data_IF_837407570190
#
_entry.id   IF_837407570190
#
_cell.length_a   1.000
_cell.length_b   1.000
_cell.length_c   1.000
_cell.angle_alpha   90.00
_cell.angle_beta   90.00
_cell.angle_gamma   90.00
#
_symmetry.space_group_name_H-M   'P 1'
#
loop_
_entity.id
_entity.type
_entity.pdbx_description
1 polymer ?
#
# COMPACT_ATOMS: atom_id res chain seq x y z
N UNK A 1 -30.29 -8.31 5.87
CA UNK A 1 -29.82 -8.83 4.38
C UNK A 1 -28.48 -8.00 4.27
N UNK A 2 -27.32 -8.52 4.54
CA UNK A 2 -25.95 -7.96 3.81
C UNK A 2 -26.26 -7.63 2.30
N UNK A 3 -25.82 -6.50 2.17
CA UNK A 3 -25.12 -6.31 1.03
C UNK A 3 -24.06 -7.14 0.53
N UNK A 4 -24.11 -7.32 -0.86
CA UNK A 4 -23.68 -7.90 -2.00
C UNK A 4 -22.05 -7.07 -1.44
N UNK A 5 -20.94 -7.70 -0.76
CA UNK A 5 -19.73 -6.63 -0.63
C UNK A 5 -19.16 -7.09 -2.28
N UNK A 6 -19.31 -5.19 -3.08
CA UNK A 6 -18.32 -5.21 -4.08
C UNK A 6 -17.36 -5.96 -4.03
N UNK A 7 -16.96 -6.70 -5.96
CA UNK A 7 -15.96 -7.49 -5.95
C UNK A 7 -15.07 -7.04 -5.75
N UNK A 8 -13.48 -7.55 -5.27
CA UNK A 8 -12.03 -7.68 -4.78
C UNK A 8 -11.39 -6.54 -5.82
N UNK A 9 -11.09 -5.06 -5.46
CA UNK A 9 -10.59 -4.35 -6.08
C UNK A 9 -8.49 -4.76 -6.18
N UNK A 10 -8.40 -4.73 -7.40
CA UNK A 10 -7.21 -5.06 -7.64
C UNK A 10 -6.09 -3.94 -8.28
N UNK A 11 -5.15 -3.28 -7.61
CA UNK A 11 -4.13 -2.01 -8.21
C UNK A 11 -2.72 -2.51 -8.19
N UNK A 12 -2.03 -2.02 -8.70
CA UNK A 12 -0.45 -1.89 -9.05
C UNK A 12 -0.26 -0.79 -8.08
N UNK A 13 0.94 -1.24 -8.13
CA UNK A 13 1.84 0.06 -7.13
C UNK A 13 2.81 0.14 -8.11
N UNK A 14 3.17 1.92 -8.64
CA UNK A 14 3.85 1.84 -9.83
C UNK A 14 4.92 3.32 -9.07
N UNK A 15 5.61 2.98 -8.73
CA UNK A 15 6.91 4.04 -8.70
C UNK A 15 7.01 5.18 -9.95
N UNK A 16 6.80 6.51 -9.30
CA UNK A 16 7.49 7.37 -9.99
C UNK A 16 8.94 7.73 -10.83
N UNK A 17 9.77 6.54 -10.57
CA UNK A 17 11.04 6.24 -11.15
C UNK A 17 11.42 6.58 -12.50
N UNK A 18 10.45 6.81 -13.01
CA UNK A 18 11.14 7.53 -14.72
C UNK A 18 10.42 8.97 -14.77
N UNK A 19 10.54 9.65 -15.95
CA UNK A 19 9.56 10.92 -16.41
C UNK A 19 8.38 10.25 -16.35
N UNK A 20 7.70 11.67 -15.85
CA UNK A 20 6.31 11.57 -15.77
C UNK A 20 5.53 10.97 -16.96
N UNK A 21 6.08 11.48 -17.88
CA UNK A 21 5.51 11.03 -19.18
C UNK A 21 5.26 9.23 -19.72
N UNK A 22 6.41 9.01 -19.35
CA UNK A 22 6.67 7.28 -19.01
C UNK A 22 6.42 6.35 -18.33
N UNK A 23 5.95 7.54 -17.15
CA UNK A 23 4.97 6.40 -16.13
C UNK A 23 3.33 6.81 -15.96
N UNK A 24 3.15 8.24 -16.87
CA UNK A 24 1.64 7.87 -17.88
C UNK A 24 1.94 6.86 -18.44
N UNK A 25 2.46 6.29 -19.38
CA UNK A 25 2.08 5.40 -20.30
C UNK A 25 1.65 3.83 -19.71
N UNK A 26 2.89 3.86 -18.45
CA UNK A 26 2.62 2.44 -17.57
C UNK A 26 1.26 2.46 -17.30
N UNK A 27 0.55 3.84 -16.16
CA UNK A 27 -0.41 3.96 -15.74
C UNK A 27 -1.75 3.39 -16.62
N UNK A 28 -1.96 3.91 -17.97
CA UNK A 28 -2.71 3.65 -19.29
C UNK A 28 -2.69 2.14 -19.63
N UNK A 29 -1.62 1.36 -19.79
CA UNK A 29 -1.12 0.02 -19.76
C UNK A 29 -1.65 -0.68 -18.64
N UNK A 30 -2.06 0.16 -17.47
CA UNK A 30 -2.33 -0.69 -16.51
C UNK A 30 -4.13 -0.56 -16.58
N UNK A 31 -4.48 0.59 -17.00
CA UNK A 31 -5.89 0.68 -17.06
C UNK A 31 -6.73 -0.05 -18.12
N UNK A 32 -5.92 -0.26 -19.41
CA UNK A 32 -6.08 -1.31 -20.63
C UNK A 32 -6.19 -2.22 -20.13
N UNK A 33 -5.23 -3.05 -19.21
CA UNK A 33 -5.47 -3.96 -18.51
C UNK A 33 -6.73 -4.59 -17.70
N UNK A 34 -7.46 -3.92 -16.81
CA UNK A 34 -7.96 -3.77 -16.27
C UNK A 34 -7.68 -3.89 -14.21
N UNK A 35 -6.83 -3.07 -14.07
CA UNK A 35 -6.36 -2.81 -13.43
C UNK A 35 -7.41 -2.01 -13.03
N UNK A 36 -7.74 -2.00 -11.27
CA UNK A 36 -8.94 -0.87 -10.68
C UNK A 36 -8.46 0.40 -9.81
N UNK A 37 -6.79 -0.12 -9.64
CA UNK A 37 -6.47 0.93 -9.04
C UNK A 37 -4.79 1.24 -9.47
N UNK A 38 -3.68 2.51 -9.14
CA UNK A 38 -2.37 2.61 -9.21
C UNK A 38 -2.33 3.39 -8.02
N UNK A 39 -1.19 2.81 -7.25
CA UNK A 39 -0.79 3.55 -6.19
C UNK A 39 0.45 4.09 -6.50
N UNK A 40 1.20 5.56 -5.92
CA UNK A 40 2.32 5.72 -6.10
C UNK A 40 2.77 6.27 -4.69
N UNK A 41 4.05 5.96 -4.83
CA UNK A 41 4.80 5.79 -3.43
C UNK A 41 5.42 7.36 -3.34
N UNK A 42 5.71 7.65 -2.10
CA UNK A 42 6.19 9.34 -1.95
C UNK A 42 7.39 9.37 -1.43
N UNK A 43 8.81 9.02 -2.02
CA UNK A 43 9.39 9.33 -1.23
C UNK A 43 10.94 10.08 -2.53
N UNK A 44 11.09 11.55 -2.18
CA UNK A 44 11.43 12.52 -2.95
C UNK A 44 13.09 12.12 -3.12
N UNK A 45 13.53 11.29 -2.39
CA UNK A 45 15.18 11.21 -3.22
C UNK A 45 15.70 9.77 -3.54
N UNK A 46 14.27 8.61 -3.38
CA UNK A 46 14.07 7.78 -4.42
C UNK A 46 13.54 8.35 -5.74
N UNK A 47 12.45 8.85 -5.81
CA UNK A 47 11.46 8.95 -6.89
C UNK A 47 11.48 10.69 -7.34
N UNK A 48 10.58 10.93 -8.53
CA UNK A 48 10.25 11.74 -8.43
C UNK A 48 8.77 12.38 -7.60
N UNK A 49 8.33 13.98 -7.56
CA UNK A 49 7.25 14.27 -7.09
C UNK A 49 5.87 13.74 -7.01
N UNK A 50 5.30 13.18 -5.95
CA UNK A 50 3.92 12.28 -6.55
C UNK A 50 2.61 12.83 -6.81
N UNK A 51 2.83 14.00 -6.56
CA UNK A 51 1.25 14.77 -6.68
C UNK A 51 1.68 15.47 -8.34
N UNK A 52 2.63 16.13 -8.77
CA UNK A 52 3.03 16.07 -10.28
C UNK A 52 2.76 14.63 -11.47
N UNK A 53 3.06 13.57 -10.57
CA UNK A 53 2.55 12.51 -11.70
C UNK A 53 1.49 12.22 -11.32
N UNK A 54 0.90 11.69 -10.46
CA UNK A 54 -0.71 12.08 -9.83
C UNK A 54 -1.99 12.84 -10.99
N UNK A 55 -0.85 14.21 -11.12
CA UNK A 55 -1.68 15.24 -11.52
C UNK A 55 -1.98 14.71 -13.48
N UNK A 56 -0.32 14.12 -13.99
CA UNK A 56 -0.39 13.46 -14.67
C UNK A 56 -1.03 12.65 -15.79
N UNK A 57 -0.99 11.58 -14.42
CA UNK A 57 -1.61 10.41 -14.88
C UNK A 57 -3.02 10.89 -14.47
N UNK A 58 -3.96 11.59 -13.84
CA UNK A 58 -5.48 12.07 -13.87
C UNK A 58 -6.01 12.28 -15.26
N UNK A 59 -4.76 13.28 -15.80
CA UNK A 59 -5.83 13.75 -17.12
C UNK A 59 -5.22 12.61 -18.27
N UNK A 60 -4.49 11.48 -18.05
CA UNK A 60 -4.22 10.63 -19.03
C UNK A 60 -5.12 9.12 -18.99
N UNK A 61 -5.89 9.27 -17.87
CA UNK A 61 -6.69 7.88 -17.97
C UNK A 61 -7.75 8.75 -17.13
N UNK A 62 -9.31 7.66 -17.28
CA UNK A 62 -10.47 7.80 -17.35
C UNK A 62 -11.54 6.71 -16.74
N UNK A 63 -10.30 5.61 -16.05
CA UNK A 63 -11.46 4.85 -15.03
C UNK A 63 -10.75 4.57 -14.06
N UNK A 64 -9.57 4.09 -13.99
CA UNK A 64 -8.43 3.86 -13.34
C UNK A 64 -8.41 4.41 -12.28
N UNK A 65 -8.76 4.02 -10.66
CA UNK A 65 -8.44 4.92 -9.47
C UNK A 65 -6.92 5.35 -9.14
N UNK A 66 -6.87 6.00 -8.73
CA UNK A 66 -5.63 7.02 -8.60
C UNK A 66 -5.13 7.22 -7.27
N UNK A 67 -4.27 6.66 -6.27
CA UNK A 67 -3.98 6.83 -5.04
C UNK A 67 -2.49 7.34 -4.88
N UNK A 68 -2.32 7.72 -3.36
CA UNK A 68 -0.90 7.53 -2.79
C UNK A 68 -0.51 5.99 -2.04
N UNK A 69 0.31 5.52 -2.09
CA UNK A 69 0.45 4.63 -0.99
C UNK A 69 2.66 4.06 -1.00
N UNK A 70 2.49 5.25 0.18
CA UNK A 70 1.93 6.24 1.24
C UNK A 70 2.42 7.86 0.42
N UNK A 71 1.79 8.74 0.85
CA UNK A 71 2.36 10.71 1.35
C UNK A 71 2.64 10.35 2.85
N UNK A 72 3.20 11.51 3.09
CA UNK A 72 2.95 12.16 4.57
C UNK A 72 2.98 12.80 5.10
N UNK A 73 3.16 13.00 6.19
CA UNK A 73 2.68 15.03 7.15
C UNK A 73 4.14 15.40 7.60
N UNK A 74 5.37 14.54 7.73
CA UNK A 74 6.52 14.84 8.14
C UNK A 74 7.15 15.95 7.15
N UNK A 75 6.96 15.54 6.04
CA UNK A 75 7.72 16.32 4.39
C UNK A 75 6.95 17.11 4.44
N UNK A 76 5.61 17.09 4.30
CA UNK A 76 4.64 18.40 3.60
C UNK A 76 3.72 18.45 5.02
N UNK A 77 3.73 20.07 5.06
CA UNK A 77 2.62 20.60 6.22
C UNK A 77 1.51 19.97 5.70
N UNK A 78 0.14 19.46 6.51
CA UNK A 78 -0.85 18.93 6.04
C UNK A 78 -1.91 19.75 5.23
N UNK A 79 -1.94 21.33 5.32
CA UNK A 79 -2.51 22.17 4.61
C UNK A 79 -1.96 21.92 3.17
N UNK A 80 -0.48 22.00 3.03
CA UNK A 80 0.14 21.78 1.94
C UNK A 80 -0.29 20.38 0.85
N UNK A 81 -0.61 19.61 1.48
CA UNK A 81 -1.06 17.98 1.54
C UNK A 81 -2.62 18.28 0.80
N UNK A 82 -3.40 18.48 1.76
CA UNK A 82 -5.03 18.81 1.73
C UNK A 82 -5.25 19.91 0.17
N UNK A 83 -4.23 20.60 -0.38
CA UNK A 83 -4.54 21.90 -1.87
C UNK A 83 -3.85 21.12 -2.65
N UNK A 84 -2.63 20.06 -2.33
CA UNK A 84 -2.39 19.31 -3.51
C UNK A 84 -3.37 17.98 -3.98
N UNK A 85 -3.85 17.37 -2.95
CA UNK A 85 -4.88 16.51 -2.86
C UNK A 85 -6.17 16.82 -3.74
N UNK A 86 -6.44 18.07 -2.99
CA UNK A 86 -7.65 18.64 -4.03
C UNK A 86 -7.27 18.70 -5.14
N UNK A 87 -6.33 19.77 -5.86
CA UNK A 87 -6.08 19.82 -7.16
C UNK A 87 -6.28 18.36 -8.26
N UNK A 88 -5.62 17.52 -7.26
CA UNK A 88 -5.36 15.85 -8.12
C UNK A 88 -6.63 15.39 -7.92
N UNK A 89 -7.64 15.53 -7.17
CA UNK A 89 -9.34 14.93 -6.98
C UNK A 89 -9.94 15.51 -8.21
N UNK A 90 -10.18 16.98 -8.51
CA UNK A 90 -10.61 17.76 -9.33
C UNK A 90 -10.50 16.98 -10.96
N UNK A 91 -9.17 17.24 -10.93
CA UNK A 91 -8.34 16.22 -11.97
C UNK A 91 -8.70 14.92 -12.44
N UNK A 92 -8.74 14.25 -11.37
CA UNK A 92 -9.16 12.63 -11.45
C UNK A 92 -10.91 12.40 -11.49
N UNK A 93 -11.42 13.70 -11.44
CA UNK A 93 -12.91 13.42 -11.44
C UNK A 93 -13.54 11.96 -10.13
N UNK A 94 -13.25 12.38 -8.41
CA UNK A 94 -13.77 11.64 -8.23
C UNK A 94 -12.84 9.87 -7.67
N UNK A 95 -12.02 9.74 -8.95
CA UNK A 95 -11.04 8.91 -8.88
C UNK A 95 -9.39 8.20 -7.83
N UNK A 96 -9.54 9.68 -7.09
CA UNK A 96 -8.49 9.45 -6.35
C UNK A 96 -8.70 9.47 -4.74
N UNK A 97 -7.77 8.69 -3.99
CA UNK A 97 -7.78 8.49 -2.68
C UNK A 97 -5.90 8.58 -2.29
N UNK A 98 -6.38 9.67 -1.11
CA UNK A 98 -5.32 10.03 -0.21
C UNK A 98 -4.57 9.32 0.72
N UNK A 99 -3.40 8.15 0.16
CA UNK A 99 -3.02 7.29 1.30
C UNK A 99 -2.18 8.00 2.04
N UNK A 100 -2.25 7.80 3.80
CA UNK A 100 -1.10 8.52 4.43
C UNK A 100 -0.47 7.68 5.38
N UNK A 101 0.63 7.60 5.55
CA UNK A 101 1.66 7.16 6.35
C UNK A 101 2.46 7.76 7.43
N UNK A 102 3.21 7.02 8.18
CA UNK A 102 4.43 7.65 9.40
C UNK A 102 5.59 8.36 8.23
N UNK A 103 5.69 8.07 7.22
CA UNK A 103 7.18 8.16 6.82
C UNK A 103 7.84 6.97 7.40
N UNK A 104 8.95 6.25 6.07
CA UNK A 104 9.88 5.89 6.30
C UNK A 104 11.38 6.57 5.10
N UNK A 105 11.23 5.75 4.13
CA UNK A 105 12.03 6.37 3.14
C UNK A 105 12.49 7.69 2.79
N UNK A 106 10.96 8.69 3.11
CA UNK A 106 10.88 9.75 2.66
C UNK A 106 11.60 10.82 4.10
N UNK A 107 11.27 10.24 5.08
CA UNK A 107 11.90 11.13 6.83
C UNK A 107 13.27 11.03 7.00
N UNK A 108 13.76 9.95 7.56
CA UNK A 108 15.14 9.45 7.65
C UNK A 108 15.92 9.71 6.57
N UNK A 109 16.19 9.20 5.58
CA UNK A 109 16.86 9.92 4.89
C UNK A 109 17.30 11.79 4.47
N UNK A 110 16.37 12.60 5.81
CA UNK A 110 16.84 13.98 5.34
C UNK A 110 16.64 14.23 7.05
N UNK A 111 16.74 13.31 7.79
CA UNK A 111 17.41 13.56 8.86
C UNK A 111 15.69 13.92 9.63
N UNK A 112 14.55 13.96 9.37
CA UNK A 112 13.48 13.64 9.91
C UNK A 112 12.65 12.80 10.73
N UNK A 113 11.89 12.89 11.57
CA UNK A 113 11.45 11.75 12.68
C UNK A 113 10.08 10.94 11.66
N UNK A 114 9.60 9.97 12.35
CA UNK A 114 8.40 9.52 11.99
C UNK A 114 7.37 10.00 12.13
N UNK A 115 6.16 10.56 12.26
CA UNK A 115 5.10 10.85 12.17
C UNK A 115 4.57 9.93 13.63
N UNK A 116 4.02 10.48 14.79
CA UNK A 116 3.89 10.32 15.74
C UNK A 116 2.19 9.40 15.39
N UNK A 117 1.87 8.54 16.89
CA UNK A 117 0.39 8.64 16.28
C UNK A 117 -0.48 10.01 16.48
N UNK A 118 -0.17 10.99 17.33
CA UNK A 118 -0.88 11.65 18.27
C UNK A 118 -0.76 12.83 17.29
N UNK A 119 0.02 13.30 16.22
CA UNK A 119 0.40 13.86 15.28
C UNK A 119 0.14 13.87 14.10
N UNK A 120 -0.06 12.23 14.14
CA UNK A 120 -1.09 11.70 12.47
C UNK A 120 -2.35 11.89 12.77
N UNK A 121 -3.15 11.73 13.83
CA UNK A 121 -4.14 12.46 14.28
C UNK A 121 -4.85 13.45 13.87
N UNK A 122 -4.15 14.63 14.30
CA UNK A 122 -4.34 15.91 14.62
C UNK A 122 -4.02 16.12 13.14
N UNK A 123 -2.98 15.97 12.34
CA UNK A 123 -2.90 16.10 10.52
C UNK A 123 -3.83 15.70 10.23
N UNK A 124 -4.03 14.67 10.09
CA UNK A 124 -5.60 14.28 9.41
C UNK A 124 -6.70 14.50 9.51
N UNK A 125 -7.20 15.04 10.95
CA UNK A 125 -8.10 15.59 11.57
C UNK A 125 -7.94 17.25 10.49
N UNK A 126 -6.57 18.06 10.56
CA UNK A 126 -6.54 19.22 9.63
C UNK A 126 -6.89 18.90 8.30
N UNK A 127 -6.36 17.74 7.83
CA UNK A 127 -6.33 17.54 6.37
C UNK A 127 -8.12 17.45 5.91
N UNK A 128 -8.61 16.46 6.64
CA UNK A 128 -9.98 16.20 6.64
C UNK A 128 -10.45 17.66 6.87
N UNK A 129 -10.38 18.57 7.45
CA UNK A 129 -11.09 19.46 7.94
C UNK A 129 -11.54 20.63 6.89
N UNK A 130 -9.86 20.98 5.95
CA UNK A 130 -9.84 21.38 4.78
C UNK A 130 -10.27 20.88 3.80
N UNK A 131 -10.29 20.05 3.34
CA UNK A 131 -10.88 18.74 2.68
C UNK A 131 -12.67 19.13 2.58
N UNK A 132 -13.17 18.94 3.27
CA UNK A 132 -14.05 19.53 3.92
C UNK A 132 -15.11 20.68 3.59
N UNK A 133 -14.14 21.69 3.21
CA UNK A 133 -14.03 23.23 3.04
C UNK A 133 -14.00 23.72 4.69
N UNK A 134 -14.15 22.76 5.95
CA UNK A 134 -14.15 23.47 6.95
C UNK A 134 -12.82 24.28 7.56
N UNK A 135 -13.03 25.78 8.43
CA UNK A 135 -12.21 26.64 9.00
C UNK A 135 -10.93 25.66 10.17
N UNK A 136 -9.94 25.27 9.98
CA UNK A 136 -8.90 25.19 10.33
C UNK A 136 -8.06 26.26 11.57
N UNK A 137 -7.70 26.01 12.57
CA UNK A 137 -7.19 27.15 13.95
C UNK A 137 -5.65 26.70 13.65
N UNK A 138 -4.75 27.80 13.19
CA UNK A 138 -3.76 27.39 12.95
C UNK A 138 -2.71 28.03 14.33
N UNK A 139 -2.79 27.16 15.39
CA UNK A 139 -2.00 28.11 16.50
C UNK A 139 -2.95 28.97 17.11
N UNK A 140 -4.26 29.63 16.65
CA UNK A 140 -4.68 30.33 17.59
C UNK A 140 -4.67 31.98 16.66
N UNK A 141 -3.72 31.69 15.73
CA UNK A 141 -3.21 32.57 15.17
C UNK A 141 -4.39 33.30 13.70
N UNK A 142 -4.82 32.93 12.90
CA UNK A 142 -5.68 32.76 11.90
C UNK A 142 -6.48 31.24 11.94
N UNK A 143 -7.63 31.44 10.94
CA UNK A 143 -8.46 30.57 10.47
C UNK A 143 -8.49 30.65 9.51
N UNK A 144 -8.23 29.59 8.87
CA UNK A 144 -8.60 29.44 7.47
C UNK A 144 -8.76 28.27 6.87
N UNK A 145 -9.52 28.25 5.55
CA UNK A 145 -9.94 26.70 5.05
C UNK A 145 -9.44 27.27 3.61
N UNK A 146 -9.12 26.15 2.75
CA UNK A 146 -9.51 26.00 1.35
C UNK A 146 -10.56 26.59 0.92
N UNK A 147 -10.54 27.67 -0.38
CA UNK A 147 -11.76 28.08 -0.91
C UNK A 147 -12.38 26.71 -1.94
N UNK A 148 -13.72 27.13 -2.12
CA UNK A 148 -14.46 26.06 -2.97
C UNK A 148 -14.43 24.95 -2.71
N UNK A 149 -15.73 24.17 -2.41
CA UNK A 149 -15.77 22.66 -2.13
C UNK A 149 -15.72 22.03 -2.78
N UNK A 150 -15.39 20.97 -2.74
CA UNK A 150 -14.40 20.13 -3.50
C UNK A 150 -15.11 18.51 -3.35
N UNK A 151 -14.53 17.78 -4.40
CA UNK A 151 -15.46 16.39 -4.57
C UNK A 151 -14.77 16.01 -3.28
N UNK A 152 -15.45 14.88 -2.53
CA UNK A 152 -14.79 13.78 -1.42
C UNK A 152 -13.67 13.36 -1.79
N UNK A 153 -12.34 13.68 -1.03
CA UNK A 153 -11.26 12.59 -1.00
C UNK A 153 -11.60 11.78 0.09
N UNK A 154 -11.30 10.33 -0.08
CA UNK A 154 -11.16 9.32 0.97
C UNK A 154 -9.77 9.59 1.08
N UNK A 155 -9.60 9.38 2.81
CA UNK A 155 -8.23 9.47 3.47
C UNK A 155 -8.61 8.18 3.92
N UNK A 156 -7.18 7.20 3.91
CA UNK A 156 -6.76 6.25 4.05
C UNK A 156 -5.35 5.82 4.66
N UNK A 157 -5.31 5.20 6.26
CA UNK A 157 -4.10 5.19 6.53
C UNK A 157 -3.49 4.02 6.20
N UNK A 158 -2.02 4.28 6.02
CA UNK A 158 -1.42 2.78 5.90
C UNK A 158 -1.05 2.37 7.57
N UNK A 159 -1.06 1.15 7.90
CA UNK A 159 -0.94 0.85 9.39
C UNK A 159 -0.27 -0.51 9.21
N UNK A 160 0.54 -0.92 10.43
CA UNK A 160 0.70 -2.43 10.66
C UNK A 160 1.02 -2.40 12.02
N UNK A 161 1.86 -1.52 12.62
CA UNK A 161 1.79 -1.69 14.38
C UNK A 161 0.27 -1.36 15.27
N UNK A 162 -0.21 -1.85 16.41
CA UNK A 162 -0.70 -2.15 16.96
C UNK A 162 -1.95 -0.53 17.21
N UNK A 163 -1.03 0.05 17.32
CA UNK A 163 -1.79 1.69 17.73
C UNK A 163 -2.10 2.23 16.38
N UNK A 164 -1.25 2.13 15.15
CA UNK A 164 -1.83 2.88 14.22
C UNK A 164 -2.99 1.95 13.72
N UNK A 165 -3.07 0.58 13.83
CA UNK A 165 -4.27 0.36 13.31
C UNK A 165 -5.35 0.39 13.73
N UNK A 166 -5.51 0.30 15.15
CA UNK A 166 -6.66 1.02 16.21
C UNK A 166 -6.74 2.50 15.57
N UNK A 167 -5.85 3.88 15.60
CA UNK A 167 -6.23 5.29 14.70
C UNK A 167 -6.96 4.90 13.83
N UNK A 168 -6.74 3.98 12.67
CA UNK A 168 -6.53 3.88 11.52
C UNK A 168 -8.92 3.94 11.45
N UNK A 169 -9.13 2.34 12.25
CA UNK A 169 -10.35 2.19 12.37
C UNK A 169 -10.93 3.38 12.94
N UNK A 170 -10.37 4.33 14.25
CA UNK A 170 -11.37 5.30 14.78
C UNK A 170 -11.45 6.64 13.86
N UNK A 171 -10.35 6.89 12.86
CA UNK A 171 -10.80 8.14 11.95
C UNK A 171 -10.15 7.67 10.54
N UNK A 172 -9.85 6.92 9.98
CA UNK A 172 -9.51 7.10 8.27
C UNK A 172 -10.50 6.48 7.62
N UNK A 173 -11.19 6.47 6.22
CA UNK A 173 -11.80 6.72 5.47
C UNK A 173 -11.82 4.86 4.84
N UNK A 174 -10.80 4.62 5.54
CA UNK A 174 -9.90 3.03 4.79
C UNK A 174 -8.55 2.61 5.08
N UNK A 175 -8.01 1.47 5.27
CA UNK A 175 -7.14 1.12 5.82
C UNK A 175 -6.25 0.73 4.98
N UNK A 176 -4.76 1.14 4.57
CA UNK A 176 -3.79 -0.01 3.96
C UNK A 176 -3.04 -0.81 4.95
N UNK A 177 -3.01 -2.28 4.96
CA UNK A 177 -2.73 -3.05 5.83
C UNK A 177 -1.07 -3.42 5.14
N UNK A 178 -0.31 -3.08 5.56
CA UNK A 178 0.99 -4.15 5.62
C UNK A 178 1.06 -5.46 6.44
N UNK A 179 0.09 -6.25 6.60
CA UNK A 179 0.05 -7.14 7.62
C UNK A 179 0.13 -8.61 6.94
N UNK A 180 0.56 -8.64 5.53
CA UNK A 180 0.96 -10.28 4.98
C UNK A 180 -0.69 -10.56 4.05
N UNK A 181 -0.59 -11.75 4.10
CA UNK A 181 -1.83 -12.03 2.85
C UNK A 181 -2.41 -13.42 3.11
N UNK A 182 -1.66 -13.67 4.07
CA UNK A 182 -2.53 -14.64 4.95
C UNK A 182 -3.85 -14.72 5.94
N UNK A 183 -4.56 -15.42 6.36
CA UNK A 183 -5.54 -15.53 7.22
C UNK A 183 -4.71 -15.32 8.41
N UNK A 184 -4.18 -15.99 9.12
CA UNK A 184 -3.23 -16.33 9.79
C UNK A 184 -2.65 -14.37 10.36
N UNK A 185 -2.01 -13.47 9.54
CA UNK A 185 -1.26 -12.59 9.66
C UNK A 185 -2.35 -11.39 9.94
N UNK A 186 -3.46 -11.58 8.97
CA UNK A 186 -4.80 -10.49 8.81
C UNK A 186 -5.20 -9.97 10.20
N UNK A 187 -5.98 -11.29 10.24
CA UNK A 187 -6.72 -11.26 11.89
C UNK A 187 -5.82 -10.79 12.78
N UNK A 188 -4.83 -10.82 13.15
CA UNK A 188 -4.41 -9.42 14.61
C UNK A 188 -4.85 -8.23 13.61
N UNK A 189 -4.34 -7.65 12.44
CA UNK A 189 -4.51 -6.48 12.64
C UNK A 189 -6.07 -6.00 12.15
N UNK A 190 -7.14 -6.98 11.36
CA UNK A 190 -8.54 -6.66 11.14
C UNK A 190 -9.16 -6.38 12.75
N UNK A 191 -8.52 -6.99 12.94
CA UNK A 191 -9.16 -7.11 14.84
C UNK A 191 -9.05 -5.65 15.73
N UNK A 192 -7.82 -5.40 15.11
CA UNK A 192 -7.14 -4.03 15.94
C UNK A 192 -7.82 -2.75 15.20
N UNK A 193 -7.93 -2.82 13.73
CA UNK A 193 -8.95 -1.60 13.18
C UNK A 193 -10.47 -1.65 13.66
N UNK A 194 -11.44 -2.98 13.89
CA UNK A 194 -12.35 -2.95 14.39
C UNK A 194 -12.13 -2.57 15.65
N UNK A 195 -11.67 -2.82 16.52
CA UNK A 195 -11.23 -2.18 18.14
C UNK A 195 -10.99 -0.77 17.93
N UNK A 196 -10.60 0.14 17.02
CA UNK A 196 -10.44 1.47 16.70
C UNK A 196 -11.66 2.20 15.70
N UNK A 197 -12.34 1.19 15.39
CA UNK A 197 -13.82 1.83 14.74
C UNK A 197 -14.62 1.73 15.80
N UNK A 198 -15.02 0.23 16.66
CA UNK A 198 -16.21 0.38 17.54
C UNK A 198 -15.82 1.32 18.99
N UNK A 199 -14.66 1.43 19.16
CA UNK A 199 -14.36 2.63 20.10
C UNK A 199 -14.43 4.20 19.79
N UNK A 200 -14.80 3.87 18.08
CA UNK A 200 -15.21 5.70 17.72
C UNK A 200 -16.52 5.53 17.30
N UNK A 201 -17.70 4.51 17.96
CA UNK A 201 -18.77 4.47 17.31
C UNK A 201 -19.07 3.80 15.64
N UNK A 202 -18.32 3.58 15.19
CA UNK A 202 -18.41 3.68 13.65
C UNK A 202 -18.27 1.68 13.36
N UNK A 203 -19.26 1.54 12.55
CA UNK A 203 -18.87 0.09 11.92
C UNK A 203 -17.73 -0.10 11.67
N UNK A 204 -16.96 -0.95 11.60
CA UNK A 204 -15.69 -1.53 11.11
C UNK A 204 -15.88 -2.50 9.49
N UNK A 205 -17.01 -2.67 9.09
CA UNK A 205 -17.63 -3.19 7.74
C UNK A 205 -17.53 -2.29 6.66
N UNK A 206 -17.86 -1.02 7.35
CA UNK A 206 -17.92 0.39 6.98
C UNK A 206 -16.56 0.78 6.14
N UNK A 207 -15.20 0.56 6.52
CA UNK A 207 -13.95 1.03 6.62
C UNK A 207 -13.49 0.16 5.54
N UNK A 208 -12.61 0.31 4.24
CA UNK A 208 -12.54 -0.70 2.97
C UNK A 208 -11.06 -0.83 3.57
N UNK A 209 -10.73 -2.67 3.69
CA UNK A 209 -9.58 -2.79 3.93
C UNK A 209 -8.70 -2.74 2.82
N UNK A 210 -7.82 -2.28 1.96
CA UNK A 210 -6.87 -2.91 1.06
C UNK A 210 -5.45 -2.97 1.57
N UNK A 211 -5.23 -4.52 0.96
CA UNK A 211 -3.86 -5.10 1.45
C UNK A 211 -2.61 -4.50 0.28
N UNK A 212 -1.65 -4.39 1.02
CA UNK A 212 0.28 -4.31 0.16
C UNK A 212 0.25 -5.27 -0.15
N UNK A 213 0.73 -5.93 -1.16
CA UNK A 213 1.55 -6.99 -1.07
C UNK A 213 2.35 -7.28 -2.23
N UNK A 214 3.83 -7.77 -2.17
CA UNK A 214 4.21 -7.85 -3.10
C UNK A 214 4.19 -9.40 -4.03
N UNK A 215 4.23 -9.49 -5.34
CA UNK A 215 3.60 -10.49 -5.88
C UNK A 215 4.96 -10.95 -7.30
N UNK A 216 4.51 -12.07 -7.70
CA UNK A 216 5.13 -12.71 -9.06
C UNK A 216 4.48 -14.17 -9.57
N UNK A 217 3.85 -13.17 -10.61
CA UNK A 217 3.62 -15.01 -10.93
C UNK A 217 4.58 -15.81 -11.91
N UNK A 218 4.82 -16.99 -11.03
CA UNK A 218 5.73 -17.53 -11.65
C UNK A 218 5.58 -19.23 -11.09
N UNK A 219 6.39 -20.06 -11.98
CA UNK A 219 6.10 -21.67 -11.55
C UNK A 219 7.15 -21.67 -10.56
N UNK A 220 8.17 -20.99 -10.20
CA UNK A 220 9.00 -21.35 -9.22
C UNK A 220 9.23 -20.61 -8.16
N UNK A 221 8.42 -20.68 -7.56
CA UNK A 221 8.40 -19.94 -5.75
C UNK A 221 9.53 -19.96 -5.20
N UNK A 222 10.19 -21.13 -5.26
CA UNK A 222 11.74 -20.65 -4.50
C UNK A 222 12.68 -20.12 -4.80
N UNK A 223 12.92 -20.56 -6.33
CA UNK A 223 13.82 -19.29 -7.02
C UNK A 223 13.12 -17.86 -6.67
N UNK A 224 11.95 -17.30 -6.90
CA UNK A 224 11.49 -16.24 -6.92
C UNK A 224 11.86 -15.71 -5.61
N UNK A 225 11.22 -16.28 -4.15
CA UNK A 225 11.38 -16.06 -3.01
C UNK A 225 12.70 -15.76 -2.65
N UNK A 226 13.67 -16.03 -3.20
CA UNK A 226 15.03 -15.72 -2.51
C UNK A 226 15.28 -14.49 -2.69
N UNK A 227 14.55 -13.46 -3.81
CA UNK A 227 14.70 -11.91 -3.84
C UNK A 227 14.11 -11.21 -3.23
N UNK A 228 13.31 -12.16 -2.41
CA UNK A 228 12.35 -11.35 -1.00
C UNK A 228 13.34 -11.19 -0.03
N UNK A 229 14.81 -11.66 -0.03
CA UNK A 229 15.36 -11.68 1.44
C UNK A 229 15.43 -10.34 1.85
N UNK A 230 16.22 -9.50 1.28
CA UNK A 230 16.25 -8.01 1.67
C UNK A 230 14.91 -7.35 2.44
N UNK A 231 13.57 -7.74 1.44
CA UNK A 231 12.29 -7.12 2.45
C UNK A 231 12.02 -7.61 4.04
N UNK A 232 12.39 -8.69 3.94
CA UNK A 232 12.14 -9.72 4.87
C UNK A 232 13.20 -9.29 6.14
N UNK A 233 15.06 -8.77 5.42
CA UNK A 233 15.48 -8.13 6.65
C UNK A 233 14.93 -6.95 7.06
N UNK A 234 14.48 -6.24 6.04
CA UNK A 234 14.33 -4.83 6.20
C UNK A 234 12.76 -4.75 7.38
N UNK A 235 11.58 -5.58 7.13
CA UNK A 235 10.75 -5.69 8.05
C UNK A 235 11.40 -5.88 9.70
N UNK A 236 11.93 -7.01 9.67
CA UNK A 236 12.58 -7.46 10.98
C UNK A 236 13.65 -6.43 11.37
N UNK A 237 14.15 -5.42 10.71
CA UNK A 237 15.06 -4.21 11.27
C UNK A 237 13.83 -3.05 11.83
N UNK A 238 13.24 -2.97 11.16
CA UNK A 238 11.64 -1.88 11.24
C UNK A 238 10.54 -2.55 12.41
N UNK A 239 11.23 -3.76 13.68
CA UNK A 239 10.16 -3.84 14.28
C UNK A 239 9.39 -4.65 13.68
N UNK A 240 9.21 -5.47 13.21
CA UNK A 240 8.43 -6.78 12.67
C UNK A 240 8.85 -7.92 12.76
N UNK A 241 10.12 -8.32 13.62
CA UNK A 241 10.35 -9.69 14.01
C UNK A 241 9.49 -10.28 14.71
N UNK A 242 8.66 -9.50 15.81
CA UNK A 242 7.27 -10.30 16.35
C UNK A 242 6.37 -10.87 15.24
N UNK A 243 5.77 -10.07 14.60
CA UNK A 243 5.02 -10.16 13.50
C UNK A 243 5.39 -11.38 12.74
N UNK A 244 6.82 -11.29 11.76
CA UNK A 244 7.49 -12.49 11.03
C UNK A 244 7.44 -13.65 12.29
N UNK A 245 7.34 -13.66 13.01
CA UNK A 245 7.70 -15.08 14.31
C UNK A 245 6.08 -15.27 14.76
N UNK A 246 5.27 -14.13 14.38
CA UNK A 246 3.78 -15.44 14.02
C UNK A 246 3.71 -16.10 12.92
N UNK A 247 4.29 -16.07 12.23
CA UNK A 247 4.46 -16.79 10.45
C UNK A 247 5.51 -18.03 10.60
N UNK A 248 6.04 -17.98 11.88
CA UNK A 248 7.02 -18.86 12.19
C UNK A 248 8.19 -18.39 11.29
N UNK A 249 8.66 -17.06 11.50
CA UNK A 249 10.14 -17.00 10.45
C UNK A 249 10.50 -16.71 11.97
N UNK A 250 11.35 -17.03 12.90
CA UNK A 250 12.74 -16.54 13.42
C UNK A 250 13.99 -16.19 12.64
N UNK A 251 13.98 -14.41 12.69
CA UNK A 251 15.32 -14.46 12.17
C UNK A 251 16.28 -13.15 13.04
N UNK A 252 17.44 -13.54 12.98
CA UNK A 252 18.25 -12.49 14.01
C UNK A 252 18.93 -11.21 12.85
N UNK A 253 18.27 -10.33 12.89
CA UNK A 253 19.02 -9.44 11.41
C UNK A 253 19.72 -8.12 12.15
N UNK A 254 20.98 -7.91 12.00
CA UNK A 254 21.38 -6.89 12.78
C UNK A 254 20.66 -5.62 12.78
N UNK A 255 20.86 -4.09 13.48
CA UNK A 255 19.99 -2.87 13.38
C UNK A 255 20.87 -2.51 12.05
N UNK A 256 21.52 -2.51 11.32
CA UNK A 256 22.21 -1.90 10.36
C UNK A 256 23.20 -3.13 9.19
N UNK A 257 22.81 -2.97 8.34
CA UNK A 257 23.71 -4.06 7.49
C UNK A 257 24.43 -3.35 6.19
N UNK A 258 25.59 -3.35 5.97
CA UNK A 258 26.75 -2.09 5.45
C UNK A 258 26.58 -3.13 4.07
N UNK A 259 26.81 -1.84 2.79
CA UNK A 259 27.27 -2.60 1.57
C UNK A 259 25.66 -2.49 0.80
N UNK A 260 24.45 -2.08 1.20
CA UNK A 260 23.36 -1.84 0.52
C UNK A 260 22.92 -0.31 0.38
N UNK A 261 22.47 0.09 -0.66
CA UNK A 261 22.51 1.78 -0.62
C UNK A 261 21.14 2.10 -1.73
N UNK A 262 20.11 2.76 -0.90
CA UNK A 262 20.16 3.58 -0.07
C UNK A 262 19.59 3.23 1.11
N UNK A 263 18.57 1.90 0.85
CA UNK A 263 18.33 0.85 2.06
C UNK A 263 17.83 -0.42 1.62
N UNK A 264 17.62 -1.73 2.63
CA UNK A 264 17.12 -2.76 2.26
C UNK A 264 15.91 -2.35 0.76
N UNK A 265 14.88 -1.92 0.97
CA UNK A 265 13.90 -2.50 0.27
C UNK A 265 14.15 -1.28 -1.24
N UNK A 266 14.96 -0.59 -1.22
CA UNK A 266 15.40 0.18 -2.73
C UNK A 266 16.70 0.14 -2.77
N UNK A 267 16.98 -0.66 -2.52
CA UNK A 267 18.84 -1.22 -3.19
C UNK A 267 18.78 -0.80 -4.48
N UNK A 268 19.55 -0.10 -5.01
CA UNK A 268 20.54 0.06 -6.02
C UNK A 268 20.60 -1.16 -6.89
N UNK A 269 21.72 -2.09 -6.23
CA UNK A 269 22.08 -2.97 -6.60
C UNK A 269 21.53 -4.22 -5.40
N UNK A 270 20.08 -4.81 -6.61
CA UNK A 270 19.19 -6.23 -5.73
C UNK A 270 19.78 -6.88 -5.23
N UNK A 271 20.85 -7.83 -6.47
CA UNK A 271 21.50 -8.97 -6.77
C UNK A 271 22.12 -8.93 -5.15
N UNK A 272 23.32 -7.93 -5.43
CA UNK A 272 23.79 -7.56 -3.80
C UNK A 272 23.33 -7.66 -2.95
N UNK A 273 22.03 -7.16 -2.52
CA UNK A 273 21.56 -7.05 -1.38
C UNK A 273 20.72 -8.40 -0.95
N UNK A 274 20.43 -9.17 -2.10
CA UNK A 274 19.82 -10.48 -1.69
C UNK A 274 21.08 -11.56 -1.72
N UNK A 275 22.37 -11.39 -1.96
CA UNK A 275 23.53 -11.61 -1.46
C UNK A 275 24.43 -11.67 -0.10
N UNK A 276 24.08 -10.11 0.06
CA UNK A 276 24.59 -10.00 1.75
C UNK A 276 23.23 -10.22 2.63
N UNK A 277 21.92 -10.05 2.43
CA UNK A 277 20.99 -10.64 3.12
C UNK A 277 21.13 -12.13 3.62
N UNK A 278 21.55 -12.83 2.68
CA UNK A 278 21.32 -14.51 3.14
C UNK A 278 22.34 -14.87 3.68
N UNK A 279 23.46 -14.08 4.56
CA UNK A 279 23.55 -14.05 5.89
C UNK A 279 22.98 -14.08 7.19
N UNK A 280 21.42 -13.42 6.98
CA UNK A 280 20.43 -13.39 8.18
C UNK A 280 19.41 -14.10 7.85
N UNK A 281 18.76 -14.51 6.73
CA UNK A 281 17.84 -14.67 6.13
C UNK A 281 18.33 -16.40 5.51
N UNK A 282 17.94 -17.51 5.66
CA UNK A 282 17.63 -18.43 4.96
C UNK A 282 16.66 -18.70 3.82
N UNK A 283 17.12 -19.86 3.23
CA UNK A 283 16.01 -19.72 1.59
C UNK A 283 14.37 -20.49 2.79
N UNK A 284 14.76 -21.61 3.36
CA UNK A 284 13.31 -21.81 4.68
C UNK A 284 12.73 -20.63 4.96
N UNK A 285 13.33 -19.73 5.36
CA UNK A 285 12.90 -18.21 5.90
C UNK A 285 12.08 -17.34 4.71
N UNK A 286 12.71 -17.19 3.79
CA UNK A 286 11.86 -16.43 2.67
C UNK A 286 10.75 -17.00 2.14
N UNK A 287 11.16 -18.61 1.81
CA UNK A 287 10.33 -19.21 1.36
C UNK A 287 8.90 -19.40 1.93
N UNK A 288 9.12 -19.14 3.12
CA UNK A 288 7.79 -19.23 4.15
C UNK A 288 7.32 -17.29 4.26
N UNK A 289 8.09 -16.37 4.26
CA UNK A 289 8.28 -15.20 3.76
C UNK A 289 6.86 -15.05 2.60
N UNK A 290 7.23 -15.71 1.62
CA UNK A 290 6.49 -15.47 0.77
C UNK A 290 5.40 -16.30 0.54
N UNK A 291 5.12 -17.26 1.08
CA UNK A 291 3.88 -17.64 1.13
C UNK A 291 2.99 -17.17 2.53
N UNK A 292 3.19 -16.52 3.53
CA UNK A 292 2.56 -15.61 4.39
C UNK A 292 1.97 -14.50 4.12
N UNK A 293 3.27 -13.83 3.54
CA UNK A 293 3.09 -11.93 3.52
C UNK A 293 3.23 -11.45 1.61
N UNK A 294 3.39 -12.34 1.06
CA UNK A 294 3.33 -11.99 -0.63
C UNK A 294 2.15 -13.20 -1.21
N UNK A 295 2.21 -12.52 -2.36
CA UNK A 295 1.11 -12.95 -3.51
C UNK A 295 2.07 -13.81 -4.44
N UNK A 296 3.06 -14.57 -4.30
CA UNK A 296 3.96 -15.21 -5.05
C UNK A 296 3.40 -16.60 -5.68
N UNK A 297 3.70 -17.35 -7.07
CA UNK A 297 2.95 -18.55 -7.58
C UNK A 297 2.43 -18.44 -8.54
N UNK A 298 2.11 -19.89 -9.29
CA UNK A 298 1.17 -19.57 -10.56
C UNK A 298 -0.17 -18.44 -10.70
N UNK A 299 -0.84 -18.08 -11.93
CA UNK A 299 -1.58 -17.46 -11.89
C UNK A 299 -3.16 -18.05 -11.12
N UNK A 300 -3.09 -19.26 -10.66
CA UNK A 300 -4.56 -19.95 -10.01
C UNK A 300 -3.93 -19.62 -8.70
N UNK A 301 -2.90 -19.83 -8.86
CA UNK A 301 -2.54 -20.04 -6.45
C UNK A 301 -2.73 -18.23 -6.25
N UNK A 302 -2.48 -17.73 -7.44
CA UNK A 302 -2.67 -15.84 -7.21
C UNK A 302 -3.83 -15.50 -6.43
N UNK A 303 -4.56 -16.14 -8.30
CA UNK A 303 -6.32 -16.06 -8.00
C UNK A 303 -7.01 -16.51 -6.70
N UNK A 304 -6.53 -18.29 -6.07
CA UNK A 304 -7.49 -18.58 -5.04
C UNK A 304 -7.20 -17.50 -3.92
N UNK A 305 -5.90 -17.26 -3.81
CA UNK A 305 -5.27 -16.22 -2.53
C UNK A 305 -6.03 -14.63 -2.78
N UNK A 306 -5.99 -14.37 -4.18
CA UNK A 306 -6.77 -13.36 -3.84
C UNK A 306 -8.48 -12.94 -3.42
N UNK A 307 -9.19 -14.76 -3.49
CA UNK A 307 -10.56 -14.96 -3.19
C UNK A 307 -10.40 -15.09 -1.52
N UNK A 308 -9.83 -16.11 -1.12
CA UNK A 308 -9.20 -15.89 0.26
C UNK A 308 -8.79 -14.53 0.60
N UNK A 309 -8.24 -13.80 0.68
CA UNK A 309 -8.57 -12.45 0.83
C UNK A 309 -9.83 -11.69 0.85
N UNK A 310 -10.65 -11.50 -0.32
CA UNK A 310 -11.42 -11.27 -0.34
C UNK A 310 -12.94 -11.80 1.14
N UNK A 311 -13.14 -12.99 0.55
CA UNK A 311 -13.56 -13.90 1.83
C UNK A 311 -13.25 -13.66 3.11
N UNK A 312 -12.26 -12.75 3.40
CA UNK A 312 -11.91 -12.86 4.60
C UNK A 312 -11.79 -11.11 5.28
N UNK A 313 -12.37 -10.39 4.05
CA UNK A 313 -13.05 -9.45 4.37
C UNK A 313 -12.30 -8.00 3.85
N UNK A 314 -10.79 -8.28 2.76
CA UNK A 314 -10.32 -7.38 2.24
C UNK A 314 -10.86 -6.79 0.86
N UNK A 315 -11.48 -5.44 0.75
CA UNK A 315 -11.69 -4.86 -0.33
C UNK A 315 -11.01 -4.56 -1.59
N UNK A 316 -9.51 -4.48 -1.12
CA UNK A 316 -8.76 -4.01 -2.08
C UNK A 316 -7.27 -4.79 -1.89
N UNK A 317 -6.58 -4.99 -3.03
CA UNK A 317 -5.49 -5.66 -2.77
C UNK A 317 -4.60 -4.54 -4.10
N UNK A 318 -3.30 -3.81 -3.52
CA UNK A 318 -2.32 -3.37 -4.76
C UNK A 318 -1.26 -4.67 -4.91
N UNK A 319 -0.83 -4.89 -5.75
CA UNK A 319 0.30 -5.57 -6.22
C UNK A 319 1.86 -4.72 -6.43
N UNK A 320 2.38 -5.05 -5.90
CA UNK A 320 4.03 -4.21 -6.11
C UNK A 320 4.98 -5.70 -6.66
N UNK A 321 5.59 -4.74 -7.56
CA UNK A 321 7.07 -5.73 -8.07
C UNK A 321 8.29 -5.63 -6.78
N UNK A 322 9.13 -6.59 -7.01
CA UNK A 322 10.16 -6.48 -6.94
C UNK A 322 11.38 -5.29 -7.88
N UNK A 323 11.43 -4.27 -7.39
CA UNK A 323 12.68 -2.91 -7.95
C UNK A 323 11.90 -1.76 -7.73
N UNK A 324 12.94 -0.47 -7.24
CA UNK A 324 12.09 0.43 -6.97
C UNK A 324 12.46 1.67 -7.65
N UNK A 325 13.22 1.32 -9.13
CA UNK A 325 13.65 2.33 -9.85
C UNK A 325 13.50 1.87 -11.02
N UNK A 326 12.46 0.66 -11.88
CA UNK A 326 11.97 0.56 -12.86
C UNK A 326 10.21 0.36 -12.54
N UNK A 327 9.72 0.93 -13.73
CA UNK A 327 8.40 0.66 -13.60
C UNK A 327 7.80 -1.30 -13.72
N UNK A 328 6.79 -1.65 -13.07
CA UNK A 328 6.52 -2.73 -12.80
C UNK A 328 5.77 -3.49 -13.71
N UNK A 329 6.48 -3.10 -15.22
CA UNK A 329 5.87 -3.45 -16.51
C UNK A 329 5.53 -4.68 -16.68
N UNK A 330 6.51 -5.95 -16.26
CA UNK A 330 6.53 -7.45 -16.47
C UNK A 330 4.98 -7.79 -15.22
N UNK A 331 5.18 -7.05 -14.30
CA UNK A 331 4.21 -7.44 -13.28
C UNK A 331 2.47 -7.19 -14.05
N UNK A 332 2.21 -5.70 -14.38
CA UNK A 332 1.44 -5.79 -15.02
C UNK A 332 1.06 -6.86 -16.37
N UNK A 333 1.98 -6.59 -17.15
CA UNK A 333 1.45 -7.58 -18.50
C UNK A 333 1.10 -8.79 -17.56
N UNK A 334 1.87 -10.29 -16.92
CA UNK A 334 1.33 -11.24 -16.45
C UNK A 334 0.09 -11.03 -16.08
N UNK A 335 0.00 -10.25 -14.72
CA UNK A 335 -1.29 -9.96 -14.15
C UNK A 335 -2.55 -9.65 -15.07
N UNK A 336 -2.31 -8.82 -15.56
CA UNK A 336 -3.05 -8.26 -16.73
C UNK A 336 -3.85 -9.50 -17.71
N UNK A 337 -3.27 -10.38 -18.14
CA UNK A 337 -3.35 -11.67 -19.23
C UNK A 337 -3.66 -12.61 -18.46
N UNK A 338 -3.48 -13.26 -17.22
CA UNK A 338 -3.49 -14.35 -16.84
C UNK A 338 -4.48 -14.11 -15.32
N UNK A 339 -4.37 -13.21 -14.63
CA UNK A 339 -5.20 -13.08 -13.15
C UNK A 339 -6.11 -12.39 -13.26
N UNK A 340 -6.36 -10.72 -13.67
CA UNK A 340 -7.34 -10.18 -13.59
C UNK A 340 -8.60 -11.20 -14.48
N UNK A 341 -8.30 -11.29 -15.75
CA UNK A 341 -9.83 -11.90 -16.75
C UNK A 341 -10.38 -13.01 -15.44
N UNK A 342 -9.30 -13.89 -14.82
CA UNK A 342 -10.38 -14.94 -13.95
C UNK A 342 -10.84 -14.49 -12.70
N UNK A 343 -10.27 -13.17 -12.35
CA UNK A 343 -10.97 -13.03 -11.14
C UNK A 343 -12.55 -12.20 -11.54
N UNK A 344 -12.63 -11.87 -12.74
CA UNK A 344 -13.79 -11.42 -13.27
C UNK A 344 -15.23 -12.61 -13.63
N UNK A 345 -14.74 -13.48 -13.61
CA UNK A 345 -15.45 -14.50 -13.95
C UNK A 345 -15.78 -15.17 -12.29
N UNK A 346 -17.54 -15.46 -12.12
CA UNK A 346 -17.87 -16.49 -10.76
C UNK A 346 -16.98 -17.40 -10.92
N UNK A 347 -17.15 -17.53 -9.53
CA UNK A 347 -16.00 -19.01 -9.36
C UNK A 347 -16.78 -19.94 -9.87
N UNK A 348 -15.93 -21.48 -10.42
CA UNK A 348 -16.80 -22.71 -11.00
C UNK A 348 -17.53 -23.32 -9.59
N UNK A 349 -18.41 -23.25 -9.69
CA UNK A 349 -19.41 -23.86 -8.49
C UNK A 349 -18.55 -25.46 -8.47
N UNK A 350 -18.02 -25.80 -7.04
CA UNK A 350 -17.96 -26.64 -6.58
C UNK A 350 -18.65 -28.15 -7.10
N UNK A 351 -17.99 -28.90 -8.03
CA UNK A 351 -18.60 -29.80 -8.67
C UNK A 351 -19.02 -30.45 -7.54
N UNK A 352 -20.19 -30.77 -7.13
CA UNK A 352 -20.53 -31.80 -5.87
C UNK A 352 -20.14 -33.04 -6.52
N UNK A 353 -19.40 -33.58 -5.53
CA UNK A 353 -19.60 -35.29 -5.36
C UNK A 353 -20.85 -36.02 -4.98
N UNK A 354 -21.43 -36.53 -6.03
CA UNK A 354 -22.41 -37.15 -5.62
C UNK A 354 -22.00 -38.67 -5.16
#
# INVERSE_FOLDING_TARGET
>A
MSVPRATLRVGIRVPPCDRADRIVETVRRAEQLGFDDVWFPDSQLLWRDVFTTLTAAALATERIGLGTAVTNLATRHPAVVASAARSVAELASGRFTLGLGVGNSSVGPIGLRQTTSAAMREGLGMVRALLDGNAWDFEGKVRSRLRDPQPRVPLHLAASGPKNLRLAGEIADGVILLSGVSPRTLKGATDRVREGAEAAGRSADDIPLTVSAFCSVTDDIEAEARLLKPVCASIAQNGGAPFLALAGIDVDVPARIDGIYPDLVHAEDWDRAVEICSAWISDEAVLRFAREFCLFGTAEQIIERLRTLHRAGVTGVFLQHLGSYDPPTELIEAVGASVLPALSLPSPAKAGHR
#
